data_IF_783359990051
#
_entry.id   IF_783359990051
#
_cell.length_a   1.000
_cell.length_b   1.000
_cell.length_c   1.000
_cell.angle_alpha   90.00
_cell.angle_beta   90.00
_cell.angle_gamma   90.00
#
_symmetry.space_group_name_H-M   'P 1'
#
loop_
_entity.id
_entity.type
_entity.pdbx_description
1 polymer ?
#
# COMPACT_ATOMS: atom_id res chain seq x y z
N UNK A 1 19.47 16.99 -18.52
CA UNK A 1 18.41 16.61 -19.55
C UNK A 1 17.34 15.41 -20.02
N UNK A 2 18.77 14.02 -19.21
CA UNK A 2 18.29 12.62 -19.34
C UNK A 2 17.44 12.65 -18.66
N UNK A 3 17.40 13.12 -17.15
CA UNK A 3 16.55 12.61 -15.91
C UNK A 3 14.66 13.50 -16.46
N UNK A 4 15.16 14.01 -17.12
CA UNK A 4 13.58 14.78 -18.04
C UNK A 4 13.06 13.81 -18.65
N UNK A 5 13.94 13.51 -19.63
CA UNK A 5 13.30 12.07 -20.47
C UNK A 5 12.69 11.02 -20.20
N UNK A 6 13.63 10.58 -19.51
CA UNK A 6 13.77 9.30 -18.21
C UNK A 6 12.29 9.42 -17.73
N UNK A 7 11.77 10.55 -16.87
CA UNK A 7 10.69 10.92 -15.94
C UNK A 7 9.25 10.60 -17.21
N UNK A 8 9.91 11.30 -18.57
CA UNK A 8 8.37 11.16 -19.27
C UNK A 8 8.70 10.02 -20.62
N UNK A 9 9.02 9.24 -20.06
CA UNK A 9 9.37 7.59 -20.87
C UNK A 9 9.78 7.90 -22.15
N UNK A 10 10.22 9.27 -22.90
CA UNK A 10 10.86 10.01 -24.22
C UNK A 10 12.21 9.36 -24.19
N UNK A 11 13.01 8.31 -23.03
CA UNK A 11 14.53 8.69 -23.97
C UNK A 11 14.80 6.92 -24.54
N UNK A 12 15.27 7.42 -25.70
CA UNK A 12 15.35 6.58 -27.24
C UNK A 12 15.76 5.07 -26.68
N UNK A 13 16.92 5.12 -25.56
CA UNK A 13 17.92 3.98 -24.79
C UNK A 13 16.87 3.33 -24.01
N UNK A 14 15.69 3.67 -23.37
CA UNK A 14 14.96 3.58 -22.39
C UNK A 14 13.78 2.77 -22.97
N UNK A 15 13.24 1.30 -22.47
CA UNK A 15 12.23 0.99 -22.85
C UNK A 15 11.51 0.41 -21.69
N UNK A 16 10.43 0.60 -20.97
CA UNK A 16 10.00 0.03 -19.71
C UNK A 16 8.39 -0.85 -20.25
N UNK A 17 8.39 -1.93 -19.31
CA UNK A 17 7.34 -2.65 -19.85
C UNK A 17 6.16 -3.20 -18.76
N UNK A 18 5.24 -3.08 -18.71
CA UNK A 18 3.92 -2.98 -17.68
C UNK A 18 3.02 -4.22 -17.93
N UNK A 19 2.28 -4.76 -17.20
CA UNK A 19 1.46 -5.43 -17.27
C UNK A 19 -0.02 -5.24 -17.96
N UNK A 20 -0.24 -5.31 -18.70
CA UNK A 20 -1.61 -5.27 -19.67
C UNK A 20 -2.48 -5.91 -19.35
N UNK A 21 -3.37 -5.70 -18.53
CA UNK A 21 -4.91 -6.21 -17.89
C UNK A 21 -4.37 -7.37 -17.03
N UNK A 22 -3.46 -7.01 -15.80
CA UNK A 22 -2.71 -7.63 -14.90
C UNK A 22 -2.09 -8.95 -15.50
N UNK A 23 -1.65 -8.28 -16.79
CA UNK A 23 -0.82 -9.74 -17.53
C UNK A 23 0.60 -9.17 -18.42
N UNK A 24 1.91 -9.85 -18.58
CA UNK A 24 2.83 -9.44 -19.18
C UNK A 24 2.93 -10.58 -20.48
N UNK A 25 2.28 -10.32 -21.71
CA UNK A 25 2.14 -10.75 -22.76
C UNK A 25 3.78 -11.23 -23.67
N UNK A 26 3.63 -12.28 -24.73
CA UNK A 26 4.73 -12.71 -25.76
C UNK A 26 4.66 -11.45 -26.28
N UNK A 27 3.40 -10.81 -26.82
CA UNK A 27 4.24 -9.75 -27.87
C UNK A 27 4.88 -8.71 -27.12
N UNK A 28 4.82 -8.20 -26.32
CA UNK A 28 5.25 -7.15 -25.79
C UNK A 28 6.96 -7.20 -25.48
N UNK A 29 7.12 -8.88 -25.31
CA UNK A 29 8.60 -9.01 -25.33
C UNK A 29 9.17 -9.29 -26.47
N UNK A 30 9.05 -9.73 -27.19
CA UNK A 30 8.82 -9.53 -28.96
C UNK A 30 9.26 -8.30 -29.64
N UNK A 31 8.23 -7.54 -29.13
CA UNK A 31 8.20 -6.30 -29.41
C UNK A 31 9.62 -5.63 -28.73
N UNK A 32 9.77 -5.76 -27.54
CA UNK A 32 11.36 -5.94 -27.25
C UNK A 32 12.42 -6.08 -27.73
N UNK A 33 12.08 -7.08 -28.09
CA UNK A 33 13.65 -7.70 -28.93
C UNK A 33 14.29 -7.40 -29.87
N UNK A 34 12.79 -6.97 -30.52
CA UNK A 34 12.94 -6.30 -32.12
C UNK A 34 13.64 -4.71 -32.10
N UNK A 35 13.18 -4.23 -30.66
CA UNK A 35 13.47 -2.58 -30.84
C UNK A 35 15.40 -2.59 -29.77
N UNK A 36 15.36 -3.75 -29.58
CA UNK A 36 16.78 -4.10 -28.91
C UNK A 36 17.67 -4.26 -29.90
N UNK A 37 17.28 -5.26 -30.97
CA UNK A 37 17.62 -5.39 -31.98
C UNK A 37 18.80 -4.75 -33.33
N UNK A 38 18.28 -3.64 -33.21
CA UNK A 38 18.36 -2.42 -34.06
C UNK A 38 19.22 -1.54 -33.11
N UNK A 39 20.10 -1.18 -33.98
CA UNK A 39 21.47 -0.08 -33.66
C UNK A 39 20.82 1.17 -32.74
N UNK A 40 21.44 2.00 -31.48
CA UNK A 40 21.13 2.38 -31.09
C UNK A 40 21.12 3.92 -31.83
N UNK A 41 19.88 4.63 -31.64
CA UNK A 41 20.02 6.29 -32.16
C UNK A 41 21.02 7.08 -31.28
N UNK A 42 21.23 7.22 -30.10
CA UNK A 42 21.73 7.85 -29.51
C UNK A 42 23.25 6.82 -28.53
N UNK A 43 24.48 7.53 -29.09
CA UNK A 43 25.59 6.52 -27.97
C UNK A 43 25.04 6.04 -27.14
N UNK A 44 25.43 5.30 -26.39
CA UNK A 44 25.48 4.88 -25.12
C UNK A 44 24.40 3.15 -24.32
N UNK A 45 24.65 2.94 -23.32
CA UNK A 45 23.71 1.46 -23.43
C UNK A 45 22.51 1.77 -23.11
N UNK A 46 21.87 0.51 -23.48
CA UNK A 46 20.00 0.82 -23.28
C UNK A 46 19.71 -0.21 -22.16
N UNK A 47 19.05 0.22 -21.62
CA UNK A 47 17.61 -0.81 -20.76
C UNK A 47 17.14 -0.77 -20.63
N UNK A 48 16.00 -1.94 -20.63
CA UNK A 48 14.93 -2.35 -19.96
C UNK A 48 14.60 -2.48 -19.07
N UNK A 49 12.87 -2.12 -18.41
CA UNK A 49 12.81 -2.42 -16.83
C UNK A 49 11.41 -3.14 -17.37
N UNK A 50 11.39 -4.07 -16.54
CA UNK A 50 10.72 -5.23 -17.20
C UNK A 50 9.43 -5.29 -15.48
N UNK A 51 8.39 -4.34 -15.19
CA UNK A 51 7.64 -4.28 -14.09
C UNK A 51 6.79 -5.19 -13.70
N UNK A 52 6.77 -6.15 -12.59
CA UNK A 52 5.86 -6.61 -11.88
C UNK A 52 6.33 -8.44 -12.71
N UNK A 53 7.39 -8.82 -12.77
CA UNK A 53 7.79 -9.55 -13.95
C UNK A 53 6.79 -10.63 -13.12
N UNK A 54 6.57 -11.03 -11.76
CA UNK A 54 5.72 -12.14 -11.75
C UNK A 54 4.64 -12.44 -12.41
N UNK A 55 3.86 -10.95 -12.86
CA UNK A 55 2.58 -11.08 -13.68
C UNK A 55 2.82 -11.81 -15.35
N UNK A 56 3.84 -12.11 -15.52
CA UNK A 56 4.67 -12.75 -17.00
C UNK A 56 4.04 -14.52 -17.05
N UNK A 57 3.23 -14.33 -18.85
CA UNK A 57 2.67 -15.65 -18.81
C UNK A 57 3.80 -16.26 -19.56
N UNK A 58 3.82 -17.93 -19.60
CA UNK A 58 4.65 -19.01 -19.99
C UNK A 58 5.33 -18.20 -21.06
N UNK A 59 4.71 -18.14 -22.37
CA UNK A 59 5.18 -17.26 -23.63
C UNK A 59 5.93 -16.34 -23.60
N UNK A 60 5.24 -15.36 -22.82
CA UNK A 60 6.07 -14.56 -22.69
C UNK A 60 7.46 -14.72 -22.08
N UNK A 61 7.29 -15.45 -20.71
CA UNK A 61 8.38 -16.13 -20.01
C UNK A 61 9.64 -16.95 -20.92
N UNK A 62 9.36 -17.66 -21.70
CA UNK A 62 10.23 -18.50 -22.95
C UNK A 62 10.93 -17.32 -23.59
N UNK A 63 9.78 -16.55 -24.09
CA UNK A 63 10.75 -15.58 -24.83
C UNK A 63 11.92 -14.73 -24.39
N UNK A 64 11.65 -14.30 -22.92
CA UNK A 64 12.42 -13.60 -22.35
C UNK A 64 13.50 -14.29 -21.87
N UNK A 65 13.76 -15.71 -21.28
CA UNK A 65 14.78 -16.62 -20.95
C UNK A 65 15.90 -16.29 -21.96
N UNK A 66 15.66 -16.53 -23.46
CA UNK A 66 16.33 -16.09 -24.19
C UNK A 66 16.68 -15.29 -24.64
N UNK A 67 16.29 -14.05 -24.48
CA UNK A 67 17.03 -12.35 -24.07
C UNK A 67 17.77 -12.37 -23.15
N UNK A 68 17.78 -13.27 -21.99
CA UNK A 68 18.35 -13.13 -20.78
C UNK A 68 19.89 -14.56 -21.07
N UNK A 69 19.40 -15.38 -22.00
CA UNK A 69 20.86 -15.84 -22.10
C UNK A 69 21.66 -15.47 -22.84
N UNK A 70 21.14 -14.99 -24.27
CA UNK A 70 22.15 -14.15 -25.10
C UNK A 70 22.13 -12.36 -24.88
N UNK A 71 22.46 -11.69 -24.09
CA UNK A 71 22.54 -10.36 -23.93
C UNK A 71 23.48 -9.40 -25.07
N UNK A 72 22.47 -8.91 -25.31
CA UNK A 72 22.97 -7.74 -26.76
C UNK A 72 24.49 -7.14 -25.76
N UNK A 73 25.09 -7.30 -26.65
CA UNK A 73 26.37 -5.93 -25.80
C UNK A 73 25.94 -4.86 -25.33
N UNK A 74 26.36 -4.15 -23.82
CA UNK A 74 25.68 -2.45 -23.31
C UNK A 74 24.00 -2.44 -23.34
N UNK A 75 23.15 -3.70 -23.54
CA UNK A 75 22.16 -4.26 -22.91
C UNK A 75 22.15 -4.56 -21.19
N UNK A 76 21.33 -3.18 -20.73
CA UNK A 76 20.88 -3.67 -19.40
C UNK A 76 19.43 -4.17 -18.86
N UNK A 77 19.62 -5.22 -18.12
CA UNK A 77 17.91 -5.53 -17.75
C UNK A 77 17.23 -4.98 -16.74
N UNK A 78 16.64 -4.28 -15.99
CA UNK A 78 15.93 -4.22 -14.87
C UNK A 78 14.62 -4.97 -14.36
N UNK A 79 14.52 -6.03 -13.94
CA UNK A 79 13.01 -6.76 -13.56
C UNK A 79 12.84 -6.56 -12.18
N UNK A 80 11.46 -5.87 -11.78
CA UNK A 80 10.81 -5.59 -10.72
C UNK A 80 10.33 -6.49 -10.32
N UNK A 81 9.98 -6.96 -8.70
CA UNK A 81 8.78 -8.01 -8.68
C UNK A 81 8.89 -7.42 -6.62
N UNK A 82 7.67 -7.75 -6.50
CA UNK A 82 7.25 -7.53 -5.10
C UNK A 82 6.91 -8.89 -4.20
N UNK A 83 6.95 -10.19 -5.18
CA UNK A 83 7.40 -11.29 -4.87
C UNK A 83 7.86 -12.18 -5.27
N UNK A 84 8.99 -12.43 -4.83
CA UNK A 84 10.55 -13.30 -5.99
C UNK A 84 10.09 -14.32 -5.91
N UNK A 85 8.98 -15.61 -5.21
CA UNK A 85 8.65 -16.74 -4.86
C UNK A 85 7.60 -17.39 -5.96
N UNK A 86 7.24 -16.00 -6.52
CA UNK A 86 6.22 -16.32 -7.79
C UNK A 86 6.99 -16.21 -9.32
N UNK A 87 8.09 -15.70 -9.08
CA UNK A 87 9.18 -15.86 -10.61
C UNK A 87 9.47 -17.38 -10.60
N UNK A 88 10.03 -17.07 -11.78
CA UNK A 88 10.31 -18.38 -12.46
C UNK A 88 12.10 -18.54 -12.24
N UNK A 89 12.37 -19.99 -11.43
CA UNK A 89 13.83 -19.78 -10.91
C UNK A 89 14.70 -20.10 -12.25
N UNK A 90 14.35 -20.21 -13.35
CA UNK A 90 15.24 -20.18 -14.47
C UNK A 90 15.44 -18.08 -14.90
N UNK A 91 14.63 -17.34 -14.66
CA UNK A 91 14.56 -16.16 -14.60
C UNK A 91 15.64 -15.55 -13.21
N UNK A 92 15.66 -16.17 -12.58
CA UNK A 92 16.23 -15.68 -11.43
C UNK A 92 17.46 -16.23 -10.91
N UNK A 93 17.76 -17.43 -11.59
CA UNK A 93 19.52 -17.99 -11.97
C UNK A 93 19.73 -17.23 -13.24
N UNK A 94 19.34 -16.06 -13.71
CA UNK A 94 20.32 -15.70 -14.79
C UNK A 94 19.93 -13.90 -14.60
N UNK A 95 19.86 -13.57 -13.26
CA UNK A 95 19.55 -12.76 -13.06
C UNK A 95 20.43 -12.38 -11.05
N UNK A 96 21.14 -10.85 -11.30
CA UNK A 96 21.83 -10.59 -9.73
C UNK A 96 20.02 -9.85 -8.84
N UNK A 97 20.11 -11.02 -7.65
CA UNK A 97 18.94 -10.19 -6.97
C UNK A 97 19.19 -9.29 -6.24
N UNK A 98 18.58 -8.34 -5.91
CA UNK A 98 19.05 -7.03 -5.18
C UNK A 98 17.38 -7.12 -3.97
N UNK A 99 17.57 -7.37 -3.05
CA UNK A 99 16.71 -6.71 -2.49
C UNK A 99 16.31 -5.15 -1.43
N UNK A 100 15.78 -4.66 -1.71
CA UNK A 100 15.16 -3.29 -1.14
C UNK A 100 13.93 -3.92 0.06
N UNK A 101 14.87 -3.61 1.06
CA UNK A 101 14.45 -3.66 2.27
C UNK A 101 13.08 -2.65 2.40
N UNK A 102 12.03 -2.67 3.06
CA UNK A 102 11.78 -1.50 3.47
C UNK A 102 11.42 -0.72 4.44
N UNK A 103 11.44 0.66 4.32
CA UNK A 103 11.86 1.84 5.55
C UNK A 103 10.97 0.80 7.09
N UNK A 104 12.13 1.59 7.89
CA UNK A 104 11.07 1.46 9.19
C UNK A 104 10.12 2.39 9.04
N UNK A 105 9.44 2.37 10.28
CA UNK A 105 8.39 2.65 10.43
C UNK A 105 8.64 4.36 11.00
N UNK A 106 9.63 4.27 12.10
CA UNK A 106 10.70 5.57 12.98
C UNK A 106 11.09 6.20 11.64
N UNK A 107 12.04 5.59 10.44
CA UNK A 107 12.60 6.30 9.33
C UNK A 107 11.54 7.17 8.65
N UNK A 108 10.17 6.53 8.01
CA UNK A 108 9.21 7.09 7.77
C UNK A 108 8.55 8.05 8.76
N UNK A 109 9.02 8.41 9.41
CA UNK A 109 8.39 9.12 10.97
C UNK A 109 8.97 10.32 10.46
N UNK A 110 10.32 9.94 10.90
CA UNK A 110 10.98 10.82 11.13
C UNK A 110 11.16 11.63 9.57
N UNK A 111 11.46 11.60 8.25
CA UNK A 111 11.46 11.61 7.14
C UNK A 111 10.13 13.04 6.97
N UNK A 112 9.28 12.57 7.41
CA UNK A 112 8.06 13.52 7.32
C UNK A 112 7.95 14.71 8.15
N UNK A 113 8.48 14.51 9.52
CA UNK A 113 8.65 15.01 9.82
C UNK A 113 9.59 16.02 9.56
N UNK A 114 10.75 16.07 8.85
CA UNK A 114 11.70 16.76 8.57
C UNK A 114 11.03 17.48 7.57
N UNK A 115 10.42 16.91 6.58
CA UNK A 115 9.71 17.72 5.77
C UNK A 115 8.29 18.73 6.28
N UNK A 116 8.19 18.72 7.16
CA UNK A 116 7.36 19.65 8.29
C UNK A 116 5.86 19.24 8.44
N UNK A 117 5.85 17.86 8.03
CA UNK A 117 4.19 17.28 8.82
C UNK A 117 3.97 17.36 10.55
N UNK A 118 2.76 17.38 10.58
CA UNK A 118 2.76 17.24 12.39
C UNK A 118 2.85 16.14 12.77
N UNK A 119 3.25 15.97 13.61
CA UNK A 119 4.24 14.58 14.37
C UNK A 119 3.11 13.64 14.48
N UNK A 120 1.40 13.65 15.03
CA UNK A 120 0.55 12.86 14.64
C UNK A 120 0.31 12.41 13.55
N UNK A 121 0.31 13.33 12.30
CA UNK A 121 0.11 12.75 11.18
C UNK A 121 1.48 11.71 10.36
N UNK A 122 2.58 12.46 10.89
CA UNK A 122 3.70 11.23 11.00
C UNK A 122 3.76 10.28 11.28
N UNK A 123 3.55 9.96 12.38
CA UNK A 123 3.32 8.99 13.61
C UNK A 123 2.40 7.94 12.50
N UNK A 124 1.32 7.93 11.89
CA UNK A 124 -0.42 7.53 11.67
C UNK A 124 0.38 7.14 10.39
N UNK A 125 0.69 7.76 9.39
CA UNK A 125 0.62 7.83 8.19
C UNK A 125 2.07 6.74 8.12
N UNK A 126 3.36 6.60 8.83
CA UNK A 126 4.08 5.65 8.88
C UNK A 126 3.69 4.41 9.06
N UNK A 127 2.49 4.48 9.91
CA UNK A 127 1.56 2.79 10.10
C UNK A 127 0.86 2.09 8.98
N UNK A 128 0.92 3.54 7.84
CA UNK A 128 -0.02 3.00 6.82
C UNK A 128 0.53 2.60 5.36
N UNK A 129 1.94 3.26 5.18
CA UNK A 129 2.72 2.79 4.32
C UNK A 129 4.17 2.13 4.58
N UNK A 130 4.86 1.57 4.15
CA UNK A 130 6.32 1.25 3.83
C UNK A 130 7.08 1.93 3.11
N UNK A 131 6.45 3.18 2.05
CA UNK A 131 7.30 3.96 1.28
C UNK A 131 7.06 5.34 1.61
N UNK A 132 8.47 6.06 1.89
CA UNK A 132 8.08 7.66 2.10
C UNK A 132 7.09 8.75 1.00
N UNK A 133 7.42 8.18 -0.10
CA UNK A 133 6.68 8.70 -1.03
C UNK A 133 5.02 8.43 -0.92
N UNK A 134 4.69 7.56 -0.74
CA UNK A 134 3.26 6.78 -0.57
C UNK A 134 2.85 7.68 1.11
N UNK A 135 3.74 8.16 1.44
CA UNK A 135 3.72 8.77 2.75
C UNK A 135 3.02 9.85 2.71
N UNK A 136 3.61 11.00 2.07
CA UNK A 136 4.20 12.32 1.29
C UNK A 136 2.63 12.41 0.25
N UNK A 137 2.19 11.45 -0.38
CA UNK A 137 0.84 11.01 -1.01
C UNK A 137 -0.53 11.28 0.12
N UNK A 138 -0.34 10.18 0.91
CA UNK A 138 -1.35 10.00 1.78
C UNK A 138 -1.89 11.26 2.98
N UNK A 139 -0.27 11.79 3.07
CA UNK A 139 -0.34 12.95 4.42
C UNK A 139 -0.99 14.05 3.78
N UNK A 140 -0.74 14.73 2.24
CA UNK A 140 -1.17 15.37 1.38
C UNK A 140 -2.35 15.02 0.79
N UNK A 141 -2.63 14.19 1.11
CA UNK A 141 -4.81 13.69 0.58
C UNK A 141 -5.94 14.19 1.04
N UNK A 142 -6.45 15.23 0.18
CA UNK A 142 -7.85 16.00 0.90
C UNK A 142 -8.64 15.51 1.87
N UNK A 143 -8.23 14.51 1.93
CA UNK A 143 -9.41 13.63 2.40
C UNK A 143 -9.01 13.04 3.89
N UNK A 144 -7.56 12.92 4.47
CA UNK A 144 -7.05 12.26 5.13
C UNK A 144 -7.14 12.62 6.98
N UNK A 145 -7.34 14.27 6.99
CA UNK A 145 -7.90 14.94 8.11
C UNK A 145 -9.23 14.77 7.85
N UNK A 146 -10.10 14.51 7.25
CA UNK A 146 -11.29 14.32 7.31
C UNK A 146 -11.93 12.96 7.82
N UNK A 147 -10.74 11.93 7.44
CA UNK A 147 -11.00 10.38 7.63
C UNK A 147 -10.13 10.10 9.41
N UNK A 148 -9.36 10.64 9.72
CA UNK A 148 -8.85 10.74 10.71
C UNK A 148 -10.11 11.28 11.97
N UNK A 149 -10.49 12.63 11.60
CA UNK A 149 -11.49 13.04 12.51
C UNK A 149 -12.86 11.97 12.55
N UNK A 150 -13.50 11.75 11.58
CA UNK A 150 -14.02 10.72 11.82
C UNK A 150 -14.24 9.47 12.54
N UNK A 151 -12.98 9.07 12.18
CA UNK A 151 -12.50 7.62 12.81
C UNK A 151 -12.34 8.28 14.37
N UNK A 152 -11.86 9.35 15.17
CA UNK A 152 -11.84 10.00 16.46
C UNK A 152 -13.25 9.90 16.79
N UNK A 153 -13.99 10.75 15.80
CA UNK A 153 -15.60 10.48 16.71
C UNK A 153 -16.48 9.26 16.91
N UNK A 154 -15.87 8.20 15.70
CA UNK A 154 -16.48 7.12 16.14
C UNK A 154 -16.05 6.09 17.47
N UNK A 155 -14.75 6.31 17.64
CA UNK A 155 -14.34 6.09 18.59
C UNK A 155 -14.80 6.97 20.17
N UNK A 156 -14.75 7.93 19.87
CA UNK A 156 -15.24 8.51 21.16
C UNK A 156 -16.51 8.54 21.19
N UNK A 157 -17.93 8.03 19.98
CA UNK A 157 -18.96 7.54 20.72
C UNK A 157 -19.11 6.39 21.26
N UNK A 158 -18.59 5.47 20.96
CA UNK A 158 -18.36 3.76 21.60
C UNK A 158 -17.96 4.62 23.12
N UNK A 159 -17.17 5.23 22.87
CA UNK A 159 -16.35 5.55 24.60
C UNK A 159 -17.51 6.08 25.78
N UNK A 160 -18.50 6.60 24.69
CA UNK A 160 -19.68 7.60 25.86
C UNK A 160 -21.03 6.34 25.52
N UNK A 161 -20.79 5.39 24.68
CA UNK A 161 -21.68 3.81 25.18
C UNK A 161 -22.88 4.83 24.03
N UNK A 162 -22.53 6.08 22.91
CA UNK A 162 -23.69 6.35 21.98
C UNK A 162 -23.42 5.42 20.48
N UNK A 163 -25.17 5.72 19.70
CA UNK A 163 -24.75 4.56 18.73
C UNK A 163 -24.03 5.17 17.50
N UNK A 164 -22.86 5.06 17.27
CA UNK A 164 -22.21 5.47 16.23
C UNK A 164 -22.84 4.87 14.68
N UNK A 165 -23.85 3.66 14.33
CA UNK A 165 -24.46 4.19 13.45
C UNK A 165 -25.43 5.00 12.44
N UNK A 166 -25.82 5.90 13.33
CA UNK A 166 -25.82 7.31 12.88
C UNK A 166 -25.26 8.60 12.27
N UNK A 167 -24.51 8.83 13.11
CA UNK A 167 -23.36 9.56 13.15
C UNK A 167 -22.44 9.16 11.65
N UNK A 168 -22.40 7.89 11.89
CA UNK A 168 -21.70 7.07 10.52
C UNK A 168 -22.30 7.26 9.31
N UNK A 169 -23.51 6.96 8.83
CA UNK A 169 -24.70 7.41 7.88
C UNK A 169 -24.24 8.59 7.50
N UNK A 170 -24.44 9.84 8.32
CA UNK A 170 -24.44 11.31 7.65
C UNK A 170 -23.28 11.58 7.47
N UNK A 171 -22.36 11.15 7.90
CA UNK A 171 -20.69 11.63 7.73
C UNK A 171 -19.78 10.47 6.56
N UNK A 172 -20.53 9.87 6.29
CA UNK A 172 -19.89 8.47 5.80
C UNK A 172 -19.49 9.19 4.13
N UNK A 173 -20.42 9.81 3.40
CA UNK A 173 -20.04 10.05 2.00
C UNK A 173 -18.73 10.19 1.36
N UNK A 174 -17.77 10.37 1.83
CA UNK A 174 -16.36 10.50 1.42
C UNK A 174 -15.67 9.25 1.71
N UNK A 175 -16.32 8.22 2.10
CA UNK A 175 -15.36 6.93 2.11
C UNK A 175 -16.16 5.45 0.83
N UNK A 176 -17.05 6.87 0.17
CA UNK A 176 -17.49 5.98 -0.80
C UNK A 176 -17.58 6.59 -2.10
N UNK A 177 -16.57 7.44 -2.56
CA UNK A 177 -15.76 8.25 -3.36
C UNK A 177 -14.91 7.38 -4.44
N UNK A 178 -14.25 6.77 -3.77
CA UNK A 178 -13.01 5.94 -4.60
C UNK A 178 -12.65 4.76 -3.41
N UNK A 179 -12.26 3.65 -4.14
CA UNK A 179 -11.92 2.41 -3.48
C UNK A 179 -10.37 2.50 -2.04
N UNK A 180 -10.01 3.80 -2.34
CA UNK A 180 -8.46 4.12 -2.22
C UNK A 180 -8.66 4.47 -0.55
N UNK A 181 -10.20 5.84 -0.82
CA UNK A 181 -10.62 6.56 0.39
C UNK A 181 -10.86 5.24 1.25
N UNK A 182 -12.00 4.70 0.73
CA UNK A 182 -12.51 3.20 1.65
C UNK A 182 -11.59 2.40 2.00
N UNK A 183 -10.18 2.25 1.38
CA UNK A 183 -8.74 1.21 2.01
C UNK A 183 -8.11 2.14 3.25
N UNK A 184 -8.35 3.30 3.08
CA UNK A 184 -7.33 4.32 3.79
C UNK A 184 -8.28 4.58 4.93
N UNK A 185 -9.48 4.50 5.30
CA UNK A 185 -10.16 4.84 6.17
C UNK A 185 -10.56 3.26 7.27
N UNK A 186 -10.38 2.29 6.77
CA UNK A 186 -10.33 1.19 7.46
C UNK A 186 -8.64 0.63 7.45
N UNK A 187 -7.85 1.64 7.17
CA UNK A 187 -6.26 1.51 7.87
C UNK A 187 -6.27 1.94 8.91
N UNK A 188 -7.19 3.38 9.06
CA UNK A 188 -6.86 4.36 9.94
C UNK A 188 -7.70 3.69 11.41
N UNK A 189 -8.79 3.14 10.82
CA UNK A 189 -9.60 2.46 12.04
C UNK A 189 -8.61 1.13 12.40
N UNK A 190 -8.37 0.33 11.46
CA UNK A 190 -7.82 -1.11 12.12
C UNK A 190 -6.50 -0.44 13.19
N UNK A 191 -5.78 1.00 12.38
CA UNK A 191 -4.33 1.35 13.48
C UNK A 191 -5.19 2.17 14.83
N UNK A 192 -6.55 2.78 15.14
CA UNK A 192 -7.04 2.91 16.55
C UNK A 192 -7.12 1.49 17.52
N UNK A 193 -7.85 0.43 16.49
CA UNK A 193 -8.31 -0.65 17.27
C UNK A 193 -6.93 -0.68 17.83
N UNK A 194 -5.65 -1.22 17.15
CA UNK A 194 -4.47 -1.82 17.63
C UNK A 194 -4.08 -1.03 18.90
N UNK A 195 -4.23 0.42 19.04
CA UNK A 195 -4.29 1.42 19.92
C UNK A 195 -4.77 1.09 20.92
N UNK A 196 -6.43 0.74 21.00
CA UNK A 196 -6.75 -0.19 22.00
C UNK A 196 -6.16 -1.13 22.65
N UNK A 197 -5.75 -2.58 21.90
CA UNK A 197 -5.13 -3.89 22.10
C UNK A 197 -3.65 -3.12 22.63
N UNK A 198 -2.70 -2.58 22.18
CA UNK A 198 -1.63 -2.01 22.78
C UNK A 198 -1.48 -1.40 24.55
N UNK A 199 -3.22 -0.41 24.10
CA UNK A 199 -2.67 -0.04 25.76
C UNK A 199 -3.46 -0.95 26.65
N UNK A 200 -4.53 -2.18 26.42
CA UNK A 200 -4.86 -2.89 26.85
C UNK A 200 -3.75 -3.35 27.81
N UNK A 201 -2.61 -4.02 26.58
CA UNK A 201 -1.76 -4.90 27.43
C UNK A 201 0.01 -4.37 27.68
N UNK A 202 -0.66 -2.68 28.21
CA UNK A 202 0.28 -2.09 28.47
C UNK A 202 1.50 -1.65 28.11
N UNK A 203 1.29 -1.80 26.27
CA UNK A 203 2.71 -1.20 25.67
C UNK A 203 2.28 0.28 24.76
N UNK A 204 1.96 1.18 25.55
CA UNK A 204 2.10 2.78 26.04
C UNK A 204 2.97 3.38 24.76
N UNK A 205 4.19 3.04 24.61
CA UNK A 205 5.08 3.39 23.62
C UNK A 205 4.59 2.87 22.23
N UNK A 206 3.84 1.73 21.89
CA UNK A 206 3.38 1.59 20.30
C UNK A 206 1.82 2.17 20.03
N UNK A 207 1.20 3.26 21.50
CA UNK A 207 0.17 4.23 20.70
C UNK A 207 0.34 5.43 19.87
N UNK A 208 -0.29 5.28 18.36
CA UNK A 208 -0.52 6.51 17.84
C UNK A 208 -0.87 7.47 17.82
N UNK A 209 -2.65 7.41 18.69
CA UNK A 209 -3.26 8.64 18.72
C UNK A 209 -3.22 8.95 20.00
N UNK A 210 -1.96 9.33 20.88
CA UNK A 210 -1.95 10.08 22.13
C UNK A 210 -2.58 10.90 22.22
N UNK A 211 -3.12 11.66 21.03
CA UNK A 211 -4.48 12.80 21.93
C UNK A 211 -6.19 12.09 22.38
N UNK A 212 -5.95 11.50 21.41
CA UNK A 212 -6.88 10.21 22.21
C UNK A 212 -6.92 8.90 23.42
N UNK A 213 -5.80 9.29 24.36
CA UNK A 213 -5.63 8.07 25.15
C UNK A 213 -7.01 8.01 26.32
N UNK A 214 -7.43 9.07 26.69
CA UNK A 214 -8.53 9.20 27.76
C UNK A 214 -9.87 8.54 27.05
N UNK A 215 -10.41 8.22 25.82
CA UNK A 215 -11.27 7.36 24.62
C UNK A 215 -10.64 6.20 25.15
N UNK A 216 -9.30 5.82 24.03
CA UNK A 216 -8.37 4.24 24.52
C UNK A 216 -8.73 3.68 25.37
N UNK A 217 -8.50 4.65 26.77
CA UNK A 217 -8.95 3.72 28.24
C UNK A 217 -9.77 3.65 28.56
N UNK A 218 -10.95 3.93 28.16
CA UNK A 218 -12.08 3.99 28.88
C UNK A 218 -12.38 2.76 28.05
N UNK A 219 -12.64 2.46 26.61
CA UNK A 219 -13.08 1.39 26.39
C UNK A 219 -12.33 0.63 26.12
N UNK A 220 -10.57 0.48 26.19
CA UNK A 220 -10.16 -1.06 26.65
C UNK A 220 -10.20 -1.68 27.91
N UNK A 221 -10.83 -0.29 28.79
CA UNK A 221 -10.99 -0.98 30.41
C UNK A 221 -12.35 -1.71 30.03
N UNK A 222 -13.22 -1.33 29.32
CA UNK A 222 -14.61 -1.89 29.34
C UNK A 222 -14.85 -3.36 28.55
N UNK A 223 -13.88 -3.23 27.73
CA UNK A 223 -13.47 -4.79 26.65
C UNK A 223 -12.71 -5.51 27.03
N UNK A 224 -12.96 -6.74 26.80
CA UNK A 224 -11.70 -7.72 27.31
C UNK A 224 -10.59 -8.03 25.74
N UNK A 225 -9.17 -8.49 26.03
CA UNK A 225 -8.34 -8.56 25.24
C UNK A 225 -8.89 -9.57 24.11
N UNK A 226 -9.48 -10.52 24.16
CA UNK A 226 -10.01 -11.23 23.44
C UNK A 226 -11.15 -10.64 22.29
N UNK A 227 -11.62 -9.71 23.17
CA UNK A 227 -12.95 -9.32 21.95
C UNK A 227 -12.21 -7.87 21.06
N UNK A 228 -11.14 -7.27 22.03
CA UNK A 228 -10.39 -6.82 21.16
C UNK A 228 -10.13 -7.07 19.68
N UNK A 229 -9.45 -8.31 19.77
CA UNK A 229 -8.74 -9.10 19.15
C UNK A 229 -9.78 -9.20 18.39
N UNK A 230 -10.65 -10.24 18.15
CA UNK A 230 -11.84 -10.67 17.09
C UNK A 230 -12.29 -9.35 16.76
N UNK A 231 -12.37 -8.27 17.39
CA UNK A 231 -12.58 -6.83 16.77
C UNK A 231 -11.87 -6.53 14.91
N UNK A 232 -10.27 -6.54 15.97
CA UNK A 232 -9.48 -6.55 14.37
C UNK A 232 -9.63 -7.46 14.02
N UNK A 233 -9.76 -8.91 14.03
CA UNK A 233 -9.50 -9.95 12.83
C UNK A 233 -11.13 -9.31 11.71
N UNK A 234 -11.97 -8.94 12.24
CA UNK A 234 -13.18 -8.68 11.36
C UNK A 234 -12.66 -7.40 10.80
N UNK A 235 -12.17 -6.13 11.28
CA UNK A 235 -11.40 -5.41 9.99
C UNK A 235 -10.43 -5.97 9.66
N UNK A 236 -10.02 -6.72 9.99
CA UNK A 236 -8.67 -7.11 8.44
C UNK A 236 -9.45 -8.41 7.49
N UNK A 237 -10.29 -8.88 7.92
CA UNK A 237 -11.27 -9.89 7.19
C UNK A 237 -11.71 -8.58 6.49
N UNK A 238 -12.43 -7.61 6.63
CA UNK A 238 -13.60 -6.88 5.75
C UNK A 238 -12.40 -5.96 4.98
N UNK A 239 -10.91 -5.70 5.23
CA UNK A 239 -9.77 -5.26 4.31
C UNK A 239 -9.40 -5.99 3.46
N UNK A 240 -9.39 -7.31 3.72
CA UNK A 240 -8.61 -8.37 2.91
C UNK A 240 -9.94 -8.80 1.36
N UNK A 241 -11.24 -7.91 1.30
CA UNK A 241 -12.72 -8.12 0.64
C UNK A 241 -12.75 -6.57 -0.16
N UNK A 242 -12.77 -5.74 0.36
CA UNK A 242 -13.09 -4.64 0.15
C UNK A 242 -12.52 -4.12 -1.32
N UNK A 243 -11.67 -5.05 -1.83
CA UNK A 243 -11.44 -4.60 -3.43
C UNK A 243 -12.32 -5.90 -4.26
N UNK A 244 -12.97 -6.60 -3.49
CA UNK A 244 -13.95 -7.76 -4.27
C UNK A 244 -15.24 -6.84 -4.65
N UNK A 245 -15.82 -7.31 -5.29
CA UNK A 245 -17.19 -6.50 -5.64
C UNK A 245 -18.12 -7.01 -4.48
N UNK A 246 -18.26 -6.45 -3.19
CA UNK A 246 -18.70 -6.54 -2.12
C UNK A 246 -20.18 -5.07 -1.97
N UNK A 247 -21.00 -5.07 -1.08
CA UNK A 247 -21.71 -4.00 -0.67
C UNK A 247 -20.78 -3.46 0.53
N UNK A 248 -20.26 -2.38 0.25
CA UNK A 248 -19.36 -1.40 1.17
C UNK A 248 -20.22 -0.86 2.27
N UNK A 249 -21.06 -0.60 1.94
CA UNK A 249 -21.89 0.34 2.84
C UNK A 249 -22.65 -0.69 3.74
N UNK A 250 -23.08 -1.67 3.58
CA UNK A 250 -23.55 -3.07 4.51
C UNK A 250 -22.67 -3.46 5.07
N UNK A 251 -21.32 -3.59 4.75
CA UNK A 251 -19.89 -4.48 5.08
C UNK A 251 -19.51 -3.22 6.51
N UNK A 252 -19.06 -1.99 6.16
CA UNK A 252 -19.23 -1.13 7.51
C UNK A 252 -20.00 -1.11 8.32
N UNK A 253 -21.48 -1.14 7.76
CA UNK A 253 -23.07 -0.96 8.89
C UNK A 253 -22.88 -2.25 10.22
N UNK A 254 -22.20 -3.47 9.51
CA UNK A 254 -22.07 -4.50 10.18
C UNK A 254 -20.90 -4.82 11.13
N UNK A 255 -19.80 -4.16 10.94
CA UNK A 255 -18.70 -4.08 11.36
C UNK A 255 -18.96 -3.16 12.29
N UNK A 256 -19.33 -1.32 12.24
CA UNK A 256 -19.57 -1.18 13.43
C UNK A 256 -20.82 -1.24 14.90
N UNK A 257 -21.91 -2.29 13.85
CA UNK A 257 -22.53 -2.59 15.32
C UNK A 257 -21.55 -3.67 15.59
N UNK A 258 -20.98 -4.70 15.31
CA UNK A 258 -20.48 -5.73 16.33
C UNK A 258 -19.23 -4.75 16.84
N UNK A 259 -18.83 -3.43 16.62
CA UNK A 259 -18.06 -3.21 17.70
C UNK A 259 -18.39 -2.36 18.85
N UNK A 260 -20.27 -1.99 18.76
CA UNK A 260 -21.13 -1.57 19.74
C UNK A 260 -22.00 -2.83 20.56
N UNK A 261 -21.24 -3.41 20.53
CA UNK A 261 -21.61 -4.91 21.06
C UNK A 261 -20.53 -5.23 22.02
N UNK A 262 -20.99 -5.09 23.15
CA UNK A 262 -20.18 -5.15 24.33
C UNK A 262 -19.58 -7.12 24.87
#
# INVERSE_FOLDING_TARGET
HNCRRIKHHTHPNLSIIEPIKGSIRKKQIVDLQTEFSKTSVEPGPKIYIIKDIETINVGAANSLLKFLEEPHPNVHAVLTTSNISRILPTIISRSQVVQFSSFSKELIEEELVEMGFPILTSKLVSRLTNSVSDAVEIANGDFFIDLVDLVKEIYKLLAGKESVIIYFNQNSSIIYQDKEISNLFLSILITYQKDLINHKIEHFSKVVFEDELSNIATISRDKTKNRLIEELEEMLALKARIDSYINERLAYDNLLLSLERR
#
